data_IF_852835609569
#
_entry.id   IF_852835609569
#
_cell.length_a   1.000
_cell.length_b   1.000
_cell.length_c   1.000
_cell.angle_alpha   90.00
_cell.angle_beta   90.00
_cell.angle_gamma   90.00
#
_symmetry.space_group_name_H-M   'P 1'
#
loop_
_entity.id
_entity.type
_entity.pdbx_description
1 polymer ?
#
# COMPACT_ATOMS: atom_id res chain seq x y z
N UNK A 1 9.17 -34.81 51.04
CA UNK A 1 8.34 -33.77 50.99
C UNK A 1 9.22 -32.55 50.28
N UNK A 2 8.49 -32.31 48.72
CA UNK A 2 9.07 -31.25 47.96
C UNK A 2 8.35 -30.29 47.97
N UNK A 3 8.85 -29.23 48.77
CA UNK A 3 8.56 -27.84 48.75
C UNK A 3 9.51 -26.51 48.79
N UNK A 4 10.87 -27.05 48.04
CA UNK A 4 11.62 -25.72 47.63
C UNK A 4 11.69 -25.70 45.98
N UNK A 5 11.21 -26.29 44.61
CA UNK A 5 10.81 -25.79 43.83
C UNK A 5 10.08 -24.57 43.49
N UNK A 6 9.05 -24.23 44.13
CA UNK A 6 8.07 -23.43 44.00
C UNK A 6 8.46 -22.02 43.98
N UNK A 7 9.54 -21.78 44.69
CA UNK A 7 9.46 -19.77 44.85
C UNK A 7 10.98 -19.79 43.54
N UNK A 8 11.28 -20.49 42.73
CA UNK A 8 12.29 -20.15 42.17
C UNK A 8 11.72 -20.28 40.19
N UNK A 9 10.49 -20.98 40.20
CA UNK A 9 9.76 -21.24 39.21
C UNK A 9 9.04 -19.67 39.25
N UNK A 10 8.74 -19.00 40.48
CA UNK A 10 8.31 -17.01 40.25
C UNK A 10 9.02 -16.27 39.62
N UNK A 11 10.41 -16.48 39.89
CA UNK A 11 11.71 -15.36 39.20
C UNK A 11 11.73 -15.75 37.66
N UNK A 12 11.20 -16.93 37.27
CA UNK A 12 11.33 -16.77 35.63
C UNK A 12 10.36 -16.19 34.46
N UNK A 13 9.17 -15.60 35.17
CA UNK A 13 8.13 -14.95 34.69
C UNK A 13 8.05 -13.62 34.82
N UNK A 14 8.81 -13.15 35.45
CA UNK A 14 9.32 -11.42 34.93
C UNK A 14 9.94 -11.23 33.60
N UNK A 15 10.11 -12.21 33.04
CA UNK A 15 10.64 -11.77 32.15
C UNK A 15 9.84 -11.60 30.87
N UNK A 16 8.96 -11.20 31.07
CA UNK A 16 7.70 -10.39 30.48
C UNK A 16 8.61 -9.19 29.31
N UNK A 17 9.26 -9.71 28.31
CA UNK A 17 9.35 -9.27 26.93
C UNK A 17 8.14 -7.84 27.35
N UNK A 18 8.27 -6.62 26.92
CA UNK A 18 7.97 -5.65 26.88
C UNK A 18 7.26 -5.44 25.35
N UNK A 19 6.86 -6.70 24.51
CA UNK A 19 6.11 -6.42 23.64
C UNK A 19 5.66 -5.13 23.40
N UNK A 20 5.87 -4.49 22.45
CA UNK A 20 5.49 -3.35 22.27
C UNK A 20 3.98 -3.34 21.63
N UNK A 21 2.91 -2.90 22.63
CA UNK A 21 1.94 -3.05 21.62
C UNK A 21 1.69 -1.63 21.14
N UNK A 22 2.31 -1.74 19.91
CA UNK A 22 2.30 -1.07 18.43
C UNK A 22 1.85 -1.86 17.52
N UNK A 23 0.48 -1.24 16.93
CA UNK A 23 0.22 -2.23 15.45
C UNK A 23 0.90 -2.25 14.25
N UNK A 24 2.07 -1.39 14.62
CA UNK A 24 2.62 -1.60 13.41
C UNK A 24 4.20 -0.92 13.66
N UNK A 25 5.43 -0.74 13.07
CA UNK A 25 6.53 -0.08 12.95
C UNK A 25 6.56 0.18 12.07
N UNK A 26 7.12 2.22 12.20
CA UNK A 26 7.55 2.45 10.75
C UNK A 26 9.11 2.58 10.64
N UNK A 27 9.60 1.98 9.65
CA UNK A 27 11.07 2.37 9.97
C UNK A 27 11.51 3.65 10.10
N UNK A 28 12.76 3.99 10.44
CA UNK A 28 13.44 5.06 10.94
C UNK A 28 15.10 4.74 9.79
N UNK A 29 14.55 5.34 8.34
CA UNK A 29 15.77 5.42 7.73
C UNK A 29 17.04 6.47 7.91
N UNK A 30 16.74 7.33 8.56
CA UNK A 30 17.82 8.33 8.89
C UNK A 30 19.07 7.42 10.34
N UNK A 31 18.56 6.26 10.74
CA UNK A 31 19.45 5.82 11.82
C UNK A 31 20.06 5.06 11.38
N UNK A 32 20.95 4.19 11.26
CA UNK A 32 21.99 2.88 11.21
C UNK A 32 21.57 2.06 10.50
N UNK A 33 21.36 1.07 9.64
CA UNK A 33 20.96 -0.21 9.64
C UNK A 33 21.84 -1.19 10.97
N UNK A 34 21.21 -2.12 11.96
CA UNK A 34 21.28 -3.02 12.57
C UNK A 34 20.97 -4.29 12.03
N UNK A 35 21.47 -5.58 12.34
CA UNK A 35 22.04 -6.80 12.37
C UNK A 35 19.99 -7.41 12.08
N UNK A 36 19.01 -6.70 12.66
CA UNK A 36 17.56 -6.66 12.48
C UNK A 36 16.70 -5.85 11.78
N UNK A 37 17.50 -5.16 10.79
CA UNK A 37 16.73 -3.99 10.11
C UNK A 37 17.03 -2.54 10.96
N UNK A 38 16.45 -1.91 10.27
CA UNK A 38 15.96 -0.66 11.00
C UNK A 38 15.48 -0.44 12.18
N UNK A 39 15.86 0.37 12.82
CA UNK A 39 15.13 0.98 14.31
C UNK A 39 13.52 1.38 13.75
N UNK A 40 12.64 1.64 14.85
CA UNK A 40 11.16 1.93 15.01
C UNK A 40 11.35 3.55 14.59
N UNK A 41 10.75 4.55 13.75
CA UNK A 41 10.40 6.27 14.13
C UNK A 41 9.79 5.86 15.74
N UNK A 42 9.73 7.23 16.32
CA UNK A 42 9.15 7.59 17.11
C UNK A 42 7.43 7.44 16.63
N UNK A 43 6.29 7.24 17.18
CA UNK A 43 5.25 7.35 17.02
C UNK A 43 5.14 8.78 16.84
N UNK A 44 5.24 9.88 17.50
CA UNK A 44 5.41 11.21 17.44
C UNK A 44 5.96 11.92 15.85
N UNK A 45 6.59 10.91 15.68
CA UNK A 45 7.28 11.19 14.34
C UNK A 45 6.89 10.69 13.06
N UNK A 46 5.79 9.90 13.46
CA UNK A 46 4.97 9.06 11.94
C UNK A 46 4.19 10.30 11.55
N UNK A 47 4.55 9.89 10.09
CA UNK A 47 3.59 11.42 9.35
C UNK A 47 2.62 10.03 8.29
N UNK A 48 1.71 10.79 7.38
CA UNK A 48 0.91 10.43 6.95
C UNK A 48 2.23 9.52 5.34
N UNK A 49 3.34 10.47 5.10
CA UNK A 49 4.15 10.16 4.08
C UNK A 49 4.58 9.01 4.16
N UNK A 50 4.75 8.55 5.43
CA UNK A 50 5.50 7.08 5.55
C UNK A 50 4.33 5.98 4.96
N UNK A 51 3.24 6.03 4.93
CA UNK A 51 1.95 5.30 4.86
C UNK A 51 2.19 5.11 2.95
N UNK A 52 2.43 6.18 2.27
CA UNK A 52 2.31 6.79 1.18
C UNK A 52 3.36 5.25 0.44
N UNK A 53 3.52 4.78 -0.58
CA UNK A 53 4.21 4.00 -1.65
C UNK A 53 4.09 5.05 -3.05
N UNK A 54 5.09 5.51 -3.17
CA UNK A 54 5.36 5.98 -4.62
C UNK A 54 6.22 5.22 -5.50
N UNK A 55 6.63 3.84 -5.10
CA UNK A 55 7.57 3.57 -6.51
C UNK A 55 7.65 2.90 -7.68
N UNK A 56 6.19 3.08 -7.54
CA UNK A 56 5.45 3.16 -8.69
C UNK A 56 4.69 3.93 -9.31
N UNK A 57 4.90 4.31 -10.65
CA UNK A 57 4.83 5.55 -11.65
C UNK A 57 3.01 5.35 -10.89
N UNK A 58 2.76 6.40 -11.12
CA UNK A 58 0.99 7.00 -11.40
C UNK A 58 0.98 7.72 -12.50
N UNK A 59 -0.33 6.99 -13.10
CA UNK A 59 -0.56 7.15 -14.11
C UNK A 59 -1.32 9.11 -14.34
N UNK A 60 -1.00 9.79 -15.21
CA UNK A 60 -1.36 11.39 -15.54
C UNK A 60 -2.31 11.38 -16.22
N UNK A 61 -3.73 10.94 -15.66
CA UNK A 61 -5.18 10.89 -15.68
C UNK A 61 -5.76 12.31 -16.64
N UNK A 62 -4.58 13.58 -16.67
CA UNK A 62 -4.89 14.90 -17.29
C UNK A 62 -4.51 15.14 -18.73
N UNK A 63 -3.62 13.73 -18.75
CA UNK A 63 -2.71 13.71 -20.52
C UNK A 63 -3.78 12.72 -21.20
N UNK A 64 -3.93 13.23 -22.91
CA UNK A 64 -4.49 11.66 -23.83
C UNK A 64 -3.67 10.78 -23.45
N UNK A 65 -4.57 9.86 -23.98
CA UNK A 65 -4.54 8.42 -23.38
C UNK A 65 -3.94 7.72 -24.79
N UNK A 66 -3.11 6.92 -24.50
CA UNK A 66 -2.56 6.10 -25.97
C UNK A 66 -2.82 4.95 -25.96
N UNK A 67 -2.20 4.03 -26.62
CA UNK A 67 -2.93 2.97 -27.03
C UNK A 67 -2.13 1.83 -26.00
N UNK A 68 -0.95 2.43 -24.89
CA UNK A 68 -0.66 1.42 -24.21
C UNK A 68 -1.30 1.89 -22.93
N UNK A 69 -1.55 3.38 -22.89
CA UNK A 69 -1.82 4.13 -21.27
C UNK A 69 -2.08 5.37 -21.18
N UNK A 70 -1.50 6.39 -20.27
CA UNK A 70 -1.25 7.29 -20.12
C UNK A 70 0.59 7.63 -19.87
N UNK A 71 0.63 8.90 -19.89
CA UNK A 71 1.93 9.28 -19.97
C UNK A 71 2.28 8.85 -17.77
N UNK A 72 3.44 8.86 -17.48
CA UNK A 72 3.51 9.04 -15.86
C UNK A 72 3.52 10.07 -15.30
N UNK A 73 2.84 10.76 -14.32
CA UNK A 73 3.38 11.94 -13.63
C UNK A 73 4.72 12.08 -13.22
N UNK A 74 5.59 13.02 -13.41
CA UNK A 74 6.61 12.96 -12.67
C UNK A 74 6.93 13.20 -11.16
N UNK A 75 7.55 12.96 -10.68
CA UNK A 75 7.40 11.92 -9.13
C UNK A 75 7.54 13.18 -8.31
N UNK A 76 7.81 14.59 -8.77
CA UNK A 76 7.40 15.84 -8.49
C UNK A 76 5.99 16.28 -8.09
N UNK A 77 4.82 15.95 -9.20
CA UNK A 77 4.10 16.24 -8.73
C UNK A 77 2.94 15.49 -8.54
N UNK A 78 3.46 13.64 -8.12
CA UNK A 78 2.68 12.83 -7.62
C UNK A 78 2.41 13.60 -6.41
N UNK A 79 1.08 13.30 -5.65
CA UNK A 79 0.87 13.92 -4.61
C UNK A 79 -0.16 13.28 -3.51
N UNK A 80 -0.89 13.23 -2.18
CA UNK A 80 -1.16 12.19 -1.01
C UNK A 80 -2.67 11.83 -1.95
N UNK A 81 -3.08 12.71 -2.63
CA UNK A 81 -4.73 12.43 -3.36
C UNK A 81 -4.72 11.19 -4.19
N UNK A 82 -2.95 11.70 -4.94
CA UNK A 82 -2.93 10.39 -6.02
C UNK A 82 -3.34 8.79 -5.46
N UNK A 83 -3.51 8.88 -4.36
CA UNK A 83 -3.54 7.55 -3.35
C UNK A 83 -4.00 7.01 -2.29
N UNK A 84 -5.34 8.82 -2.13
CA UNK A 84 -6.32 8.78 -0.89
C UNK A 84 -7.35 8.66 -1.57
N UNK A 85 -8.71 7.62 -0.84
CA UNK A 85 -9.91 7.97 -1.61
C UNK A 85 -10.69 8.02 0.11
N UNK A 86 -11.23 9.20 -0.23
CA UNK A 86 -12.28 9.75 1.24
C UNK A 86 -13.98 9.09 0.58
N UNK A 87 -14.50 8.60 0.22
CA UNK A 87 -15.37 8.18 -0.60
C UNK A 87 -15.97 6.78 0.59
N UNK A 88 -15.41 6.44 1.50
CA UNK A 88 -15.66 5.09 2.62
C UNK A 88 -16.10 5.89 3.34
N UNK A 89 -15.53 7.23 3.79
CA UNK A 89 -16.15 7.94 5.13
C UNK A 89 -17.37 9.00 5.14
N UNK A 90 -17.52 8.75 3.81
CA UNK A 90 -19.02 9.33 3.38
C UNK A 90 -19.85 7.90 3.48
N UNK A 91 -20.96 8.25 4.46
CA UNK A 91 -22.16 7.89 4.95
C UNK A 91 -22.96 7.77 3.39
N UNK A 92 -23.53 6.57 2.82
CA UNK A 92 -24.08 6.16 1.45
C UNK A 92 -25.61 6.35 2.10
N UNK A 93 -26.08 6.93 0.72
CA UNK A 93 -27.83 7.14 0.74
C UNK A 93 -27.90 6.44 0.98
N UNK A 94 -29.24 6.45 2.24
CA UNK A 94 -30.07 5.00 2.33
C UNK A 94 -31.77 5.63 2.57
N UNK A 95 -31.67 6.90 1.84
CA UNK A 95 -33.25 7.42 1.21
C UNK A 95 -33.83 6.60 -0.23
N UNK A 96 -33.90 5.63 0.16
CA UNK A 96 -34.69 4.17 -0.92
C UNK A 96 -35.43 3.28 -0.63
N UNK A 97 -36.32 2.80 -1.11
CA UNK A 97 -37.17 1.68 -0.70
C UNK A 97 -36.31 0.18 0.63
N UNK A 98 -35.18 0.07 -0.05
CA UNK A 98 -34.10 -0.41 0.60
C UNK A 98 -33.38 -0.13 2.39
N UNK A 99 -33.62 1.26 2.27
CA UNK A 99 -32.99 2.08 3.54
C UNK A 99 -30.90 1.45 3.60
N UNK A 100 -30.47 1.10 2.45
CA UNK A 100 -29.51 0.62 2.07
C UNK A 100 -28.38 1.61 0.87
N UNK A 101 -27.38 2.15 1.95
CA UNK A 101 -26.31 3.22 1.36
C UNK A 101 -25.16 2.45 0.39
N UNK A 102 -24.85 2.20 0.04
CA UNK A 102 -23.89 1.72 -0.91
C UNK A 102 -22.72 2.21 -1.27
N UNK A 103 -21.61 2.72 -1.02
CA UNK A 103 -20.64 3.67 -1.14
C UNK A 103 -19.83 2.16 -2.27
N UNK A 104 -19.68 2.90 -3.81
CA UNK A 104 -18.61 1.95 -4.43
C UNK A 104 -17.20 2.31 -4.50
N UNK A 105 -16.21 1.76 -3.99
CA UNK A 105 -14.70 1.96 -4.45
C UNK A 105 -14.43 1.18 -5.39
N UNK A 106 -13.99 1.53 -6.44
CA UNK A 106 -13.55 1.12 -7.96
C UNK A 106 -12.21 1.50 -7.68
N UNK A 107 -11.44 0.42 -8.78
CA UNK A 107 -9.80 0.49 -8.64
C UNK A 107 -9.39 2.16 -9.35
N UNK A 108 -10.35 2.52 -10.29
CA UNK A 108 -10.13 3.78 -10.61
C UNK A 108 -10.16 4.98 -10.01
N UNK A 109 -11.04 4.83 -8.89
CA UNK A 109 -11.81 5.70 -7.73
C UNK A 109 -11.18 5.47 -6.73
N UNK A 110 -10.40 4.69 -5.98
CA UNK A 110 -9.80 4.23 -4.67
C UNK A 110 -8.14 3.44 -4.81
N UNK A 111 -7.14 4.98 -5.58
CA UNK A 111 -5.71 4.16 -5.34
C UNK A 111 -5.14 3.80 -4.68
N UNK A 112 -5.72 4.22 -3.43
CA UNK A 112 -5.03 3.67 -2.32
C UNK A 112 -4.98 1.66 -1.96
N UNK A 113 -6.19 1.27 -3.04
CA UNK A 113 -5.65 0.07 -2.59
C UNK A 113 -5.03 -0.56 -3.78
N UNK A 114 -3.61 -1.45 -3.41
CA UNK A 114 -2.60 -1.94 -4.26
C UNK A 114 -3.45 -3.50 -4.23
N UNK A 115 -3.88 -3.74 -5.48
CA UNK A 115 -4.35 -4.43 -6.05
C UNK A 115 -3.39 -5.36 -6.89
N UNK A 116 -2.90 -6.54 -7.33
CA UNK A 116 -2.00 -7.05 -8.06
C UNK A 116 -1.94 -6.69 -9.74
N UNK A 117 -3.11 -6.82 -9.85
CA UNK A 117 -3.79 -6.13 -11.55
C UNK A 117 -3.46 -4.23 -11.68
N UNK A 118 -3.61 -3.60 -10.62
CA UNK A 118 -2.97 -2.57 -10.50
C UNK A 118 -1.25 -2.55 -10.51
N UNK A 119 -0.92 -3.14 -9.48
CA UNK A 119 0.65 -3.14 -9.48
C UNK A 119 1.16 -3.68 -10.55
N UNK A 120 0.92 -4.21 -11.37
CA UNK A 120 1.59 -4.50 -12.57
C UNK A 120 0.93 -4.20 -13.83
N UNK A 121 -0.17 -3.62 -14.27
CA UNK A 121 -0.82 -2.95 -15.34
C UNK A 121 -1.31 -1.33 -14.97
N UNK A 122 -1.40 -0.63 -13.86
CA UNK A 122 -2.12 0.40 -13.74
C UNK A 122 -0.75 0.81 -13.08
N UNK A 123 0.45 1.04 -13.47
CA UNK A 123 1.92 1.36 -13.45
C UNK A 123 3.17 1.62 -14.21
N UNK A 124 3.73 2.12 -13.83
CA UNK A 124 5.49 2.04 -15.15
C UNK A 124 5.88 0.86 -14.69
N UNK A 125 4.98 -0.30 -14.05
CA UNK A 125 6.04 -1.53 -13.30
C UNK A 125 6.53 -2.09 -15.22
N UNK A 126 7.33 -2.57 -15.33
CA UNK A 126 8.71 -3.02 -16.67
C UNK A 126 7.83 -4.33 -17.13
N UNK A 127 6.96 -3.94 -18.80
CA UNK A 127 6.46 -5.01 -19.21
C UNK A 127 6.98 -6.26 -19.59
N UNK A 128 8.51 -6.15 -19.78
CA UNK A 128 9.35 -7.01 -19.64
C UNK A 128 9.16 -8.40 -18.74
N UNK A 129 9.11 -7.67 -17.28
CA UNK A 129 9.20 -8.31 -15.92
C UNK A 129 7.49 -8.75 -15.87
N UNK A 130 6.58 -8.18 -16.38
CA UNK A 130 5.31 -8.55 -16.37
C UNK A 130 5.09 -9.77 -17.46
N UNK A 131 5.98 -10.14 -18.61
CA UNK A 131 5.66 -10.86 -19.76
C UNK A 131 6.61 -12.48 -18.92
N UNK A 132 7.69 -12.39 -17.87
CA UNK A 132 7.98 -13.34 -17.55
C UNK A 132 7.53 -13.68 -16.36
N UNK A 133 6.56 -13.17 -15.91
CA UNK A 133 6.19 -13.57 -14.28
C UNK A 133 4.52 -14.06 -14.55
N UNK A 134 3.78 -13.71 -15.43
CA UNK A 134 2.78 -13.74 -16.14
C UNK A 134 2.20 -14.81 -17.31
N UNK A 135 3.23 -14.78 -18.05
CA UNK A 135 3.68 -15.37 -19.67
C UNK A 135 2.33 -15.01 -20.53
N UNK A 136 1.93 -13.64 -20.18
CA UNK A 136 1.39 -12.56 -21.27
C UNK A 136 2.41 -12.44 -22.41
N UNK A 137 2.09 -12.21 -23.46
CA UNK A 137 2.61 -11.64 -24.43
C UNK A 137 2.93 -10.24 -24.50
N UNK A 138 3.57 -9.35 -24.76
CA UNK A 138 3.85 -8.15 -24.54
C UNK A 138 2.43 -6.87 -25.26
N UNK A 139 1.89 -7.61 -26.16
CA UNK A 139 1.20 -7.04 -27.05
C UNK A 139 -0.25 -7.02 -25.90
N UNK A 140 -0.83 -8.12 -25.38
CA UNK A 140 -1.67 -8.15 -24.00
C UNK A 140 -1.28 -7.12 -23.12
N UNK A 141 0.11 -7.92 -22.84
CA UNK A 141 -0.12 -6.43 -21.41
C UNK A 141 0.16 -5.06 -22.32
N UNK A 142 0.15 -4.28 -22.73
CA UNK A 142 0.47 -3.15 -23.42
C UNK A 142 -1.18 -2.93 -23.78
N UNK A 143 -2.13 -3.84 -24.21
CA UNK A 143 -3.40 -3.85 -23.96
C UNK A 143 -3.82 -3.60 -23.04
N UNK A 144 -3.70 -4.71 -21.83
CA UNK A 144 -3.97 -4.57 -20.42
C UNK A 144 -3.29 -2.96 -20.14
N UNK A 145 -2.44 -2.55 -20.26
CA UNK A 145 -2.01 -1.56 -19.16
C UNK A 145 -2.83 -0.41 -19.92
N UNK A 146 -3.48 -0.52 -21.19
CA UNK A 146 -4.19 0.78 -22.17
C UNK A 146 -5.86 0.42 -21.56
N UNK A 147 -5.99 -0.57 -20.94
CA UNK A 147 -7.85 -0.54 -20.75
C UNK A 147 -7.33 -0.53 -19.34
N UNK A 148 -6.47 -0.50 -18.45
CA UNK A 148 -6.60 -0.61 -17.15
C UNK A 148 -6.03 0.93 -16.81
N UNK A 149 -5.53 1.86 -17.77
CA UNK A 149 -5.14 3.01 -17.34
C UNK A 149 -3.99 3.65 -16.87
N UNK A 150 -2.43 2.30 -17.08
CA UNK A 150 -1.43 2.28 -16.66
C UNK A 150 -0.84 3.35 -17.20
N UNK A 151 0.31 3.85 -17.00
CA UNK A 151 1.42 4.37 -17.45
C UNK A 151 3.05 4.32 -17.72
N UNK A 152 3.19 4.81 -18.73
CA UNK A 152 4.97 4.65 -19.09
C UNK A 152 5.82 5.48 -18.73
N UNK A 153 6.71 5.29 -18.25
CA UNK A 153 7.70 6.65 -17.76
C UNK A 153 8.86 6.45 -19.22
#
# INVERSE_FOLDING_TARGET
MMKFPILFVFSFILSSSYAAVQDFCVADYTAPQGPAGYSCKNPENVTVDDFVYSALGVPDYTAPQGPAGYSCKIPANVTVDDFVYTGLEVAGNTSNINNLGITTALVAQFPGVQLLENALFQSDFPTELIAQTTLLDIAQIKKLKGLLGGCFA
#
